data_IF_197025088778
#
_entry.id   IF_197025088778
#
_cell.length_a   1.000
_cell.length_b   1.000
_cell.length_c   1.000
_cell.angle_alpha   90.00
_cell.angle_beta   90.00
_cell.angle_gamma   90.00
#
_symmetry.space_group_name_H-M   'P 1'
#
loop_
_entity.id
_entity.type
_entity.pdbx_description
1 polymer ?
#
# COMPACT_ATOMS: atom_id res chain seq x y z
N UNK A 1 16.31 5.16 12.08
CA UNK A 1 16.64 5.91 12.91
C UNK A 1 17.76 5.29 13.49
N UNK A 2 18.01 4.31 14.31
CA UNK A 2 18.86 3.59 15.44
C UNK A 2 19.74 2.65 14.36
N UNK A 3 19.64 1.97 13.65
CA UNK A 3 19.93 1.18 12.33
C UNK A 3 20.58 1.96 11.04
N UNK A 4 20.00 3.36 10.87
CA UNK A 4 21.01 3.76 9.76
C UNK A 4 22.26 5.05 11.28
N UNK A 5 22.04 5.60 12.10
CA UNK A 5 23.05 6.05 12.63
C UNK A 5 24.18 4.67 13.20
N UNK A 6 23.75 3.88 13.52
CA UNK A 6 25.51 2.58 13.60
C UNK A 6 26.25 2.89 12.09
N UNK A 7 25.29 2.77 10.94
CA UNK A 7 26.51 2.94 9.78
C UNK A 7 26.91 4.40 9.33
N UNK A 8 26.11 5.53 10.61
CA UNK A 8 26.94 6.73 10.41
C UNK A 8 26.02 7.49 9.23
N UNK A 9 24.91 7.26 8.65
CA UNK A 9 23.82 8.14 8.25
C UNK A 9 23.42 8.70 9.24
N UNK A 10 22.89 10.03 9.06
CA UNK A 10 22.55 11.37 9.60
C UNK A 10 21.03 11.08 9.13
N UNK A 11 19.78 10.70 9.47
CA UNK A 11 18.45 11.03 9.11
C UNK A 11 17.71 11.93 10.05
N UNK A 12 17.04 13.00 9.46
CA UNK A 12 15.92 13.26 10.34
C UNK A 12 14.29 12.94 9.84
N UNK A 13 13.67 12.87 10.51
CA UNK A 13 12.08 12.89 10.44
C UNK A 13 11.47 13.96 10.77
N UNK A 14 11.40 14.88 10.00
CA UNK A 14 10.47 16.11 10.88
C UNK A 14 8.84 15.35 10.81
N UNK A 15 8.22 15.88 12.18
CA UNK A 15 6.92 15.10 12.62
C UNK A 15 5.81 16.40 11.62
N UNK A 16 4.97 15.94 10.84
CA UNK A 16 4.10 16.25 9.67
C UNK A 16 2.48 15.33 10.55
N UNK A 17 1.38 16.38 9.87
CA UNK A 17 0.15 15.64 10.67
C UNK A 17 -0.09 14.53 8.81
N UNK A 18 -0.76 13.95 8.80
CA UNK A 18 -0.90 12.85 7.76
C UNK A 18 -1.50 13.51 6.27
N UNK A 19 -2.71 14.29 6.54
CA UNK A 19 -2.51 14.91 5.07
C UNK A 19 -1.30 15.51 4.21
N UNK A 20 -1.09 16.51 5.60
CA UNK A 20 0.13 17.12 4.50
C UNK A 20 1.41 16.46 4.57
N UNK A 21 1.64 15.12 5.21
CA UNK A 21 2.52 14.34 4.96
C UNK A 21 2.30 13.57 3.68
N UNK A 22 0.56 13.01 3.48
CA UNK A 22 0.28 12.79 2.12
C UNK A 22 0.92 13.66 0.52
N UNK A 23 0.20 14.97 0.96
CA UNK A 23 0.46 15.77 -0.08
C UNK A 23 2.38 15.96 -0.14
N UNK A 24 3.08 16.13 0.90
CA UNK A 24 4.28 16.06 0.36
C UNK A 24 4.93 15.09 -0.87
N UNK A 25 4.84 13.63 -0.24
CA UNK A 25 4.94 12.56 -0.87
C UNK A 25 4.43 12.50 -2.35
N UNK A 26 3.10 13.12 -2.41
CA UNK A 26 2.54 13.18 -3.88
C UNK A 26 3.08 14.09 -4.88
N UNK A 27 3.63 15.28 -4.33
CA UNK A 27 4.93 16.10 -4.57
C UNK A 27 5.88 15.84 -5.07
N UNK A 28 6.62 14.61 -4.45
CA UNK A 28 7.79 14.16 -4.63
C UNK A 28 8.85 15.05 -3.76
N UNK A 29 8.56 15.54 -2.60
CA UNK A 29 9.38 16.23 -1.54
C UNK A 29 9.92 15.17 -0.43
N UNK A 30 9.68 14.20 -0.73
CA UNK A 30 9.96 13.22 0.74
C UNK A 30 11.40 12.61 0.58
N UNK A 31 12.24 11.96 0.70
CA UNK A 31 13.47 11.23 0.06
C UNK A 31 13.14 9.81 0.85
N UNK A 32 12.77 9.88 2.16
CA UNK A 32 12.73 8.42 3.28
C UNK A 32 11.15 8.96 3.61
N UNK A 33 10.30 7.99 3.31
CA UNK A 33 9.29 8.15 4.78
C UNK A 33 8.43 6.86 4.77
N UNK A 34 7.43 6.75 5.74
CA UNK A 34 6.83 5.73 5.77
C UNK A 34 5.45 5.62 5.24
N UNK A 35 4.63 4.58 4.69
CA UNK A 35 3.42 4.52 4.21
C UNK A 35 3.18 2.92 4.67
N UNK A 36 1.84 2.82 3.62
CA UNK A 36 1.19 1.61 4.01
C UNK A 36 0.62 1.77 3.10
N UNK A 37 -0.22 0.57 1.87
CA UNK A 37 -0.81 0.43 1.12
C UNK A 37 -1.93 -0.80 1.80
N UNK A 38 -3.52 -0.66 1.53
CA UNK A 38 -4.74 -1.66 1.95
C UNK A 38 -5.30 -1.45 0.66
N UNK A 39 -5.50 -3.26 0.27
CA UNK A 39 -5.87 -3.56 -1.16
C UNK A 39 -7.44 -3.23 -1.08
N UNK A 40 -7.51 -2.37 -2.17
CA UNK A 40 -9.21 -1.60 -2.65
C UNK A 40 -9.96 -2.37 -3.28
N UNK A 41 -9.79 -3.66 -3.82
CA UNK A 41 -9.84 -4.97 -4.52
C UNK A 41 -9.03 -5.96 -4.43
N UNK A 42 -9.59 -7.07 -4.44
CA UNK A 42 -8.77 -8.09 -4.72
C UNK A 42 -8.08 -9.02 -5.86
N UNK A 43 -7.41 -7.95 -6.08
CA UNK A 43 -6.25 -8.26 -7.26
C UNK A 43 -4.65 -7.76 -7.16
N UNK A 44 -3.85 -8.67 -7.20
CA UNK A 44 -2.52 -7.89 -6.64
C UNK A 44 -2.16 -6.73 -7.57
N UNK A 45 -2.93 -6.20 -9.06
CA UNK A 45 -2.63 -5.66 -10.04
C UNK A 45 -2.43 -4.30 -8.54
N UNK A 46 -3.58 -3.88 -7.55
CA UNK A 46 -3.81 -2.56 -6.85
C UNK A 46 -2.70 -2.25 -6.17
N UNK A 47 -1.78 -3.09 -5.97
CA UNK A 47 -0.45 -3.01 -5.23
C UNK A 47 0.59 -2.56 -6.63
N UNK A 48 0.50 -2.96 -7.80
CA UNK A 48 1.63 -3.04 -8.49
C UNK A 48 1.42 -1.99 -9.36
N UNK A 49 0.00 -0.81 -9.67
CA UNK A 49 0.05 0.38 -10.03
C UNK A 49 0.73 1.38 -8.89
N UNK A 50 0.81 1.28 -7.45
CA UNK A 50 1.61 2.13 -6.85
C UNK A 50 2.95 2.64 -7.74
N UNK A 51 3.78 1.51 -8.28
CA UNK A 51 5.01 1.29 -9.27
C UNK A 51 4.98 1.76 -10.26
N UNK A 52 3.78 2.14 -11.26
CA UNK A 52 3.86 2.56 -12.40
C UNK A 52 4.28 4.08 -12.54
N UNK A 53 5.32 4.04 -13.52
CA UNK A 53 5.92 5.38 -13.71
C UNK A 53 4.40 6.25 -13.90
N UNK A 54 3.91 6.32 -15.07
CA UNK A 54 2.96 7.31 -15.34
C UNK A 54 1.95 7.64 -14.13
N UNK A 55 1.88 7.04 -13.07
CA UNK A 55 1.10 7.17 -12.10
C UNK A 55 2.02 8.05 -10.92
N UNK A 56 2.90 8.22 -11.04
CA UNK A 56 3.99 9.53 -10.60
C UNK A 56 2.97 10.25 -9.93
N UNK A 57 3.07 10.97 -8.52
CA UNK A 57 2.29 12.26 -8.42
C UNK A 57 1.00 12.02 -8.22
N UNK A 58 0.46 11.02 -8.38
CA UNK A 58 -1.23 10.84 -8.12
C UNK A 58 -1.65 9.69 -7.52
N UNK A 59 -1.02 8.41 -7.80
CA UNK A 59 -0.79 6.99 -6.80
C UNK A 59 0.63 6.72 -6.57
N UNK A 60 1.94 6.68 -7.14
CA UNK A 60 3.03 6.42 -7.17
C UNK A 60 3.46 7.58 -6.19
N UNK A 61 3.17 7.35 -4.82
CA UNK A 61 3.97 8.18 -3.73
C UNK A 61 5.45 7.83 -3.73
N UNK A 62 5.87 6.76 -3.94
CA UNK A 62 7.58 6.96 -4.48
C UNK A 62 8.15 7.50 -5.51
N UNK A 63 7.71 7.82 -6.44
CA UNK A 63 7.89 8.71 -7.42
C UNK A 63 8.80 7.80 -8.37
N UNK A 64 8.58 6.64 -8.41
CA UNK A 64 9.76 5.40 -9.02
C UNK A 64 9.13 5.63 -10.56
N UNK A 65 10.18 5.78 -11.19
CA UNK A 65 9.80 5.32 -12.63
C UNK A 65 11.11 3.94 -13.16
N UNK A 66 10.55 3.15 -14.05
CA UNK A 66 11.17 2.19 -14.34
C UNK A 66 10.67 1.52 -16.25
N UNK A 67 11.37 1.74 -17.11
CA UNK A 67 10.88 1.34 -18.29
C UNK A 67 10.69 -0.06 -18.39
N UNK A 68 11.61 -1.05 -17.70
CA UNK A 68 11.09 -2.05 -17.56
C UNK A 68 9.86 -2.51 -16.74
N UNK A 69 9.43 -1.69 -15.93
CA UNK A 69 8.36 -2.08 -14.80
C UNK A 69 6.99 -1.86 -15.58
N UNK A 70 7.06 -0.03 -16.36
CA UNK A 70 6.28 -0.17 -17.38
C UNK A 70 5.75 -0.85 -18.17
N UNK A 71 6.58 -1.04 -19.05
CA UNK A 71 6.47 -2.50 -19.96
C UNK A 71 5.45 -3.36 -19.42
N UNK A 72 5.72 -4.09 -18.12
CA UNK A 72 5.23 -5.49 -18.19
C UNK A 72 4.22 -4.70 -17.19
N UNK A 73 4.01 -3.92 -16.61
CA UNK A 73 2.35 -3.37 -16.05
C UNK A 73 1.45 -3.31 -17.43
N UNK A 74 1.92 -2.56 -18.59
CA UNK A 74 1.03 -2.32 -19.30
C UNK A 74 0.30 -3.45 -20.01
N UNK A 75 1.46 -4.89 -19.89
CA UNK A 75 1.27 -5.80 -20.57
C UNK A 75 0.18 -6.75 -19.50
N UNK A 76 0.44 -6.99 -18.62
CA UNK A 76 -0.22 -7.40 -17.39
C UNK A 76 -1.90 -6.56 -17.61
N UNK A 77 -2.24 -5.61 -17.79
CA UNK A 77 -3.57 -5.06 -18.11
C UNK A 77 -3.94 -5.33 -19.43
N UNK A 78 -3.15 -5.86 -20.23
CA UNK A 78 -3.71 -6.28 -21.40
C UNK A 78 -4.41 -7.62 -21.21
N UNK A 79 -4.45 -8.52 -20.30
CA UNK A 79 -4.12 -9.70 -19.82
C UNK A 79 -5.36 -10.12 -19.47
N UNK A 80 -6.53 -10.95 -19.62
CA UNK A 80 -7.30 -11.19 -18.01
C UNK A 80 -7.07 -12.26 -16.82
N UNK A 81 -7.48 -11.84 -15.95
CA UNK A 81 -6.36 -12.27 -14.82
C UNK A 81 -6.37 -14.22 -14.93
N UNK A 82 -5.28 -14.65 -15.00
CA UNK A 82 -4.60 -15.70 -15.16
C UNK A 82 -3.03 -15.84 -14.67
N UNK A 83 -2.66 -17.36 -15.22
CA UNK A 83 -1.16 -17.91 -15.27
C UNK A 83 -0.32 -16.64 -15.49
N UNK A 84 -0.43 -16.31 -16.94
CA UNK A 84 -0.03 -15.11 -17.82
C UNK A 84 0.41 -14.14 -17.16
N UNK A 85 -0.79 -13.35 -16.75
CA UNK A 85 -1.11 -11.85 -16.20
C UNK A 85 -0.53 -12.13 -14.54
N UNK A 86 -0.22 -12.99 -13.65
CA UNK A 86 0.67 -13.76 -12.67
C UNK A 86 2.36 -13.84 -12.64
N UNK A 87 2.24 -14.05 -13.95
CA UNK A 87 4.17 -13.87 -14.21
C UNK A 87 4.44 -12.58 -14.30
N UNK A 88 3.86 -12.03 -15.21
CA UNK A 88 3.82 -10.77 -15.19
C UNK A 88 4.09 -9.91 -14.17
N UNK A 89 3.41 -10.49 -12.96
CA UNK A 89 3.47 -9.75 -11.21
C UNK A 89 4.67 -10.39 -10.46
N UNK A 90 4.78 -11.52 -10.90
CA UNK A 90 6.21 -12.38 -10.13
C UNK A 90 7.49 -10.99 -10.52
N UNK A 91 7.34 -11.20 -11.51
CA UNK A 91 8.89 -10.51 -12.28
C UNK A 91 8.90 -8.50 -12.74
N UNK A 92 7.61 -8.37 -11.96
CA UNK A 92 7.45 -6.66 -11.89
C UNK A 92 8.11 -6.88 -10.06
N UNK A 93 6.98 -7.68 -9.32
CA UNK A 93 7.72 -7.80 -8.01
C UNK A 93 9.28 -8.25 -7.66
N UNK A 94 9.87 -8.78 -8.45
CA UNK A 94 11.59 -9.11 -8.94
C UNK A 94 12.32 -7.57 -9.16
N UNK A 95 11.94 -7.20 -10.52
CA UNK A 95 12.16 -5.70 -10.71
C UNK A 95 11.87 -4.37 -9.39
N UNK A 96 11.19 -4.64 -8.69
CA UNK A 96 10.83 -3.56 -7.51
C UNK A 96 11.75 -3.96 -6.54
N UNK A 97 12.30 -5.16 -6.25
CA UNK A 97 12.91 -5.67 -5.66
C UNK A 97 14.54 -5.44 -5.81
N UNK A 98 14.87 -5.74 -7.12
CA UNK A 98 16.09 -4.66 -8.10
C UNK A 98 16.13 -3.44 -7.72
N UNK A 99 15.25 -2.38 -7.54
CA UNK A 99 15.45 -1.09 -7.71
C UNK A 99 15.43 -0.34 -6.38
N UNK A 100 14.68 -1.29 -6.10
CA UNK A 100 14.62 -0.82 -4.12
C UNK A 100 13.59 0.39 -4.36
N UNK A 101 12.68 0.51 -4.53
CA UNK A 101 11.88 1.75 -4.21
C UNK A 101 10.71 2.00 -3.09
N UNK A 102 10.71 1.10 -3.07
CA UNK A 102 9.97 0.67 -1.83
C UNK A 102 11.03 -0.18 -1.15
N UNK A 103 11.23 -0.34 0.40
CA UNK A 103 11.81 -1.38 1.40
C UNK A 103 10.20 -1.55 2.69
N UNK A 104 10.00 -2.90 1.84
CA UNK A 104 8.86 -3.81 2.45
C UNK A 104 8.88 -4.81 3.80
N UNK A 105 8.02 -4.12 4.64
CA UNK A 105 8.46 -4.46 6.15
C UNK A 105 7.76 -5.47 7.04
N UNK A 106 6.69 -5.75 6.63
CA UNK A 106 5.35 -5.91 7.58
C UNK A 106 4.22 -6.26 6.94
N UNK A 107 3.47 -7.77 6.57
CA UNK A 107 2.00 -7.47 6.71
C UNK A 107 1.29 -7.71 8.09
N UNK A 108 0.32 -6.93 8.09
CA UNK A 108 -0.46 -6.48 9.28
C UNK A 108 -1.58 -7.70 9.39
N UNK A 109 -1.34 -7.81 10.72
CA UNK A 109 -2.45 -8.84 11.27
C UNK A 109 -3.19 -7.73 11.87
N UNK A 110 -4.80 -7.64 12.20
CA UNK A 110 -5.39 -6.52 12.12
C UNK A 110 -6.71 -7.51 12.96
N UNK A 111 -6.28 -7.27 14.25
CA UNK A 111 -7.64 -7.41 15.43
C UNK A 111 -8.57 -6.19 16.05
N UNK A 112 -9.70 -6.57 15.86
CA UNK A 112 -10.99 -6.01 16.63
C UNK A 112 -11.41 -6.19 17.66
N UNK A 113 -12.17 -5.17 18.63
CA UNK A 113 -12.36 -5.39 19.95
C UNK A 113 -13.75 -4.35 20.05
N UNK A 114 -14.94 -5.59 20.13
CA UNK A 114 -16.23 -4.74 20.06
C UNK A 114 -16.79 -5.11 21.45
N UNK A 115 -17.48 -4.34 21.81
CA UNK A 115 -18.52 -4.33 23.21
C UNK A 115 -19.24 -5.78 22.84
N UNK A 116 -19.81 -6.94 23.53
CA UNK A 116 -20.43 -7.67 24.15
C UNK A 116 -22.25 -7.50 23.69
N UNK A 117 -22.36 -6.40 23.42
CA UNK A 117 -23.66 -5.38 22.55
C UNK A 117 -23.61 -5.06 21.58
N UNK A 118 -22.31 -5.39 20.92
CA UNK A 118 -22.52 -5.14 19.68
C UNK A 118 -23.02 -6.23 18.73
N UNK A 119 -24.17 -5.76 18.09
CA UNK A 119 -24.57 -7.12 17.67
C UNK A 119 -24.32 -7.25 15.95
N UNK A 120 -23.82 -8.33 15.26
CA UNK A 120 -23.82 -8.15 13.75
C UNK A 120 -22.55 -7.71 12.83
N UNK A 121 -21.65 -7.39 14.04
CA UNK A 121 -20.25 -7.25 13.59
C UNK A 121 -19.33 -7.91 12.83
N UNK A 122 -19.26 -7.70 11.29
CA UNK A 122 -18.40 -8.47 10.74
C UNK A 122 -17.25 -8.09 10.19
N UNK A 123 -16.24 -7.84 10.16
CA UNK A 123 -15.43 -7.20 9.19
C UNK A 123 -14.91 -7.90 8.13
N UNK A 124 -14.95 -7.38 7.20
CA UNK A 124 -14.80 -7.68 5.46
C UNK A 124 -13.35 -7.42 5.42
N UNK A 125 -12.51 -8.12 4.61
CA UNK A 125 -10.98 -8.07 4.49
C UNK A 125 -10.33 -6.87 3.94
N UNK A 126 -11.46 -6.25 2.97
CA UNK A 126 -11.20 -5.23 2.16
C UNK A 126 -11.86 -3.96 2.44
N UNK A 127 -13.30 -4.18 2.06
CA UNK A 127 -14.40 -3.45 2.38
C UNK A 127 -14.74 -2.59 3.92
N UNK A 128 -14.76 -1.18 3.65
CA UNK A 128 -15.14 -0.89 5.10
C UNK A 128 -16.80 -0.45 4.96
N UNK A 129 -17.39 -1.90 5.29
CA UNK A 129 -18.78 -2.05 5.17
C UNK A 129 -19.43 -2.56 6.26
N UNK A 130 -18.24 -2.62 7.41
CA UNK A 130 -19.30 -3.51 8.69
C UNK A 130 -20.35 -2.91 9.44
N UNK A 131 -20.81 -1.87 9.00
CA UNK A 131 -22.13 -0.92 9.52
C UNK A 131 -23.29 -1.40 8.93
N UNK A 132 -23.02 -2.01 8.01
CA UNK A 132 -24.25 -2.52 7.16
C UNK A 132 -25.04 -3.32 8.22
N UNK A 133 -24.56 -4.45 9.11
CA UNK A 133 -24.94 -5.29 10.07
C UNK A 133 -25.34 -4.83 11.23
N UNK A 134 -24.41 -3.80 11.79
CA UNK A 134 -24.05 -3.59 13.03
C UNK A 134 -25.02 -3.31 13.83
N UNK A 135 -25.73 -3.49 14.34
CA UNK A 135 -26.37 -3.09 16.00
C UNK A 135 -26.29 -3.57 17.12
N UNK A 136 -27.19 -2.22 18.23
CA UNK A 136 -27.56 -2.76 19.42
C UNK A 136 -27.77 -3.35 20.07
N UNK A 137 -28.07 -3.84 21.01
CA UNK A 137 -28.75 -4.97 21.54
C UNK A 137 -29.11 -4.12 22.39
N UNK A 138 -30.94 -4.08 22.93
CA UNK A 138 -31.21 -3.02 23.79
C UNK A 138 -31.05 -3.56 25.61
N UNK A 139 -30.93 -2.15 25.79
CA UNK A 139 -30.28 -1.60 27.38
C UNK A 139 -31.69 -2.63 28.29
N UNK A 140 -31.40 -3.68 28.93
CA UNK A 140 -31.58 -3.63 30.10
C UNK A 140 -31.31 -3.09 31.27
#
# INVERSE_FOLDING_TARGET
QRGLDQLGIHSEHPVSNFQDHQKAALACQLMMWGAAWNADYPDGENFLQQLYGPNARQGNMACYQSAAFDVMYKQAMALPPGPERYALYAKMNRQMEADTPWFVQTVRVRNWVSQPWVLGFKRHPILNAEWLYMDVADHQ
#
